data_IF_051598817583
#
_entry.id   IF_051598817583
#
_cell.length_a   1.000
_cell.length_b   1.000
_cell.length_c   1.000
_cell.angle_alpha   90.00
_cell.angle_beta   90.00
_cell.angle_gamma   90.00
#
_symmetry.space_group_name_H-M   'P 1'
#
loop_
_entity.id
_entity.type
_entity.pdbx_description
1 polymer ?
#
# COMPACT_ATOMS: atom_id res chain seq x y z
N UNK A 1 -38.06 20.18 50.12
CA UNK A 1 -38.25 22.20 50.56
C UNK A 1 -39.70 22.35 50.48
N UNK A 2 -40.21 22.76 51.84
CA UNK A 2 -41.45 22.98 52.57
C UNK A 2 -42.56 23.49 50.88
N UNK A 3 -43.52 23.22 50.92
CA UNK A 3 -45.03 23.34 50.14
C UNK A 3 -45.40 24.93 49.83
N UNK A 4 -44.59 25.86 49.26
CA UNK A 4 -45.02 27.15 49.30
C UNK A 4 -46.28 27.31 48.69
N UNK A 5 -47.28 27.36 49.55
CA UNK A 5 -48.87 27.57 48.81
C UNK A 5 -48.78 29.60 48.30
N UNK A 6 -48.99 29.46 47.02
CA UNK A 6 -49.26 30.57 46.01
C UNK A 6 -51.07 30.99 46.63
N UNK A 7 -50.86 32.16 46.65
CA UNK A 7 -52.14 32.77 46.77
C UNK A 7 -52.92 33.47 45.55
N UNK A 8 -53.93 33.54 44.65
CA UNK A 8 -54.45 33.95 43.82
C UNK A 8 -54.97 35.32 44.00
N UNK A 9 -53.88 36.54 44.29
CA UNK A 9 -54.44 37.72 43.92
C UNK A 9 -54.51 38.45 42.86
N UNK A 10 -56.23 39.38 42.40
CA UNK A 10 -56.47 39.86 41.64
C UNK A 10 -55.64 41.31 41.33
N UNK A 11 -55.43 41.66 39.82
CA UNK A 11 -54.55 43.12 39.98
C UNK A 11 -55.90 44.26 40.03
N UNK A 12 -56.02 44.99 41.18
CA UNK A 12 -56.78 46.12 40.87
C UNK A 12 -56.60 47.16 39.92
N UNK A 13 -57.47 47.20 38.88
CA UNK A 13 -56.97 48.42 38.13
C UNK A 13 -57.24 48.37 36.63
N UNK A 14 -57.87 46.98 36.14
CA UNK A 14 -57.69 46.70 34.66
C UNK A 14 -59.25 46.63 34.32
N UNK A 15 -59.52 47.40 33.53
CA UNK A 15 -61.45 47.32 32.71
C UNK A 15 -61.36 45.88 32.18
N UNK A 16 -62.55 44.94 33.51
CA UNK A 16 -63.11 43.72 33.65
C UNK A 16 -63.72 43.17 32.44
N UNK A 17 -63.77 43.40 30.97
CA UNK A 17 -64.46 43.00 29.97
C UNK A 17 -64.76 41.84 29.43
N UNK A 18 -63.32 40.48 29.95
CA UNK A 18 -63.02 39.57 29.46
C UNK A 18 -62.99 38.57 30.30
N UNK A 19 -63.95 37.71 31.44
CA UNK A 19 -63.76 36.60 32.14
C UNK A 19 -63.05 35.26 31.07
N UNK A 20 -61.93 35.33 30.91
CA UNK A 20 -60.80 34.67 30.33
C UNK A 20 -60.37 33.21 31.73
N UNK A 21 -60.99 32.15 31.79
CA UNK A 21 -60.09 31.35 32.86
C UNK A 21 -59.39 30.35 31.29
N UNK A 22 -58.42 29.50 32.00
CA UNK A 22 -57.63 28.56 30.98
C UNK A 22 -58.82 27.22 31.32
N UNK A 23 -58.39 26.99 30.33
CA UNK A 23 -59.49 25.42 30.04
C UNK A 23 -58.42 24.29 31.09
N UNK A 24 -57.12 24.61 31.45
CA UNK A 24 -56.59 23.23 31.65
C UNK A 24 -55.84 23.90 33.10
N UNK A 25 -55.49 22.91 34.04
CA UNK A 25 -54.69 23.13 34.88
C UNK A 25 -53.04 23.27 34.35
N UNK A 26 -52.06 24.14 34.84
CA UNK A 26 -50.98 23.49 34.43
C UNK A 26 -50.57 22.50 35.44
N UNK A 27 -50.50 21.46 34.53
CA UNK A 27 -49.72 20.29 34.92
C UNK A 27 -48.20 20.24 35.53
N UNK A 28 -48.01 19.08 36.00
CA UNK A 28 -46.75 18.64 36.33
C UNK A 28 -45.75 19.23 35.37
N UNK A 29 -44.17 19.73 35.89
CA UNK A 29 -43.34 19.99 35.63
C UNK A 29 -43.01 19.75 34.08
N UNK A 30 -43.00 19.93 33.60
CA UNK A 30 -42.32 19.02 32.23
C UNK A 30 -40.90 18.57 32.08
N UNK A 31 -40.82 17.14 31.43
CA UNK A 31 -39.25 16.43 31.81
C UNK A 31 -38.55 16.96 31.37
N UNK A 32 -38.57 18.34 30.17
CA UNK A 32 -37.30 18.87 29.94
C UNK A 32 -36.88 19.69 30.99
N UNK A 33 -37.73 20.61 31.68
CA UNK A 33 -37.11 21.55 32.77
C UNK A 33 -36.59 20.68 33.57
N UNK A 34 -37.36 19.54 33.79
CA UNK A 34 -37.13 18.43 35.34
C UNK A 34 -35.59 17.73 35.43
N UNK A 35 -35.28 17.31 33.80
CA UNK A 35 -33.80 16.94 33.94
C UNK A 35 -32.75 18.03 33.08
N UNK A 36 -33.46 19.13 32.76
CA UNK A 36 -32.24 20.26 32.37
C UNK A 36 -31.56 20.91 32.66
N UNK A 37 -30.67 21.93 32.49
CA UNK A 37 -29.60 22.65 33.40
C UNK A 37 -30.01 23.75 33.08
N UNK A 38 -30.72 24.50 34.06
CA UNK A 38 -30.77 25.63 34.45
C UNK A 38 -30.15 26.57 35.34
N UNK A 39 -29.58 27.74 34.74
CA UNK A 39 -28.70 28.55 35.18
C UNK A 39 -29.34 29.29 36.44
N UNK A 40 -28.45 29.44 37.48
CA UNK A 40 -28.68 30.07 38.96
C UNK A 40 -29.58 31.81 38.99
N UNK A 41 -29.15 32.04 37.79
CA UNK A 41 -29.51 33.87 37.36
C UNK A 41 -31.03 33.61 36.93
N UNK A 42 -31.47 32.21 36.20
CA UNK A 42 -32.77 32.29 35.11
C UNK A 42 -33.39 31.46 36.68
N UNK A 43 -32.99 30.63 37.63
CA UNK A 43 -33.97 30.06 38.82
C UNK A 43 -34.04 31.44 39.24
N UNK A 44 -33.25 32.50 40.07
CA UNK A 44 -33.47 33.90 40.30
C UNK A 44 -34.88 34.05 39.74
N UNK A 45 -34.59 34.62 38.76
CA UNK A 45 -36.14 34.90 38.02
C UNK A 45 -37.22 34.90 37.50
N UNK A 46 -37.08 33.10 37.27
CA UNK A 46 -38.26 32.64 37.21
C UNK A 46 -39.09 32.53 38.93
N UNK A 47 -38.39 32.40 40.21
CA UNK A 47 -38.95 32.71 41.62
C UNK A 47 -39.65 34.14 41.47
N UNK A 48 -38.90 34.85 41.07
CA UNK A 48 -39.39 36.64 41.28
C UNK A 48 -40.65 36.77 40.36
N UNK A 49 -40.84 35.77 38.79
CA UNK A 49 -41.77 35.93 38.20
C UNK A 49 -43.16 35.34 39.19
N UNK A 50 -42.75 33.81 39.83
CA UNK A 50 -43.49 33.64 41.17
C UNK A 50 -44.26 33.84 41.98
N UNK A 51 -43.43 35.11 42.17
CA UNK A 51 -43.86 36.26 43.64
C UNK A 51 -44.86 37.46 43.02
N UNK A 52 -45.13 37.59 41.72
CA UNK A 52 -45.69 38.96 41.41
C UNK A 52 -47.03 39.06 41.23
N UNK A 53 -47.91 39.96 41.22
CA UNK A 53 -49.36 39.66 41.98
C UNK A 53 -50.06 39.57 40.44
N UNK A 54 -49.70 38.86 39.24
CA UNK A 54 -50.85 38.80 38.52
C UNK A 54 -51.22 36.97 38.78
N UNK A 55 -52.33 36.52 37.95
CA UNK A 55 -53.02 35.28 38.57
C UNK A 55 -51.87 34.25 38.14
N UNK A 56 -52.37 32.81 39.14
CA UNK A 56 -51.14 31.77 39.55
C UNK A 56 -50.79 31.58 38.06
N UNK A 57 -51.28 30.92 37.25
CA UNK A 57 -51.68 30.12 35.93
C UNK A 57 -50.23 31.30 34.78
N UNK A 58 -50.74 32.13 34.76
CA UNK A 58 -49.90 33.11 33.93
C UNK A 58 -48.32 33.81 34.75
N UNK A 59 -48.58 33.46 35.75
CA UNK A 59 -47.24 33.54 36.88
C UNK A 59 -45.91 32.37 36.12
N UNK A 60 -46.91 31.00 36.52
CA UNK A 60 -46.12 29.56 36.35
C UNK A 60 -45.99 29.60 34.73
N UNK A 61 -46.46 29.85 33.45
CA UNK A 61 -46.18 29.95 32.67
C UNK A 61 -45.10 30.59 32.00
N UNK A 62 -45.31 31.60 32.56
CA UNK A 62 -43.85 32.30 31.87
C UNK A 62 -42.74 32.09 32.97
N UNK A 63 -43.12 31.81 34.10
CA UNK A 63 -41.72 31.43 34.86
C UNK A 63 -41.27 30.08 34.06
N UNK A 64 -42.09 29.04 33.45
CA UNK A 64 -41.75 27.96 33.09
C UNK A 64 -41.27 27.81 31.72
N UNK A 65 -41.98 29.01 30.84
CA UNK A 65 -41.34 29.52 29.81
C UNK A 65 -39.51 30.32 29.85
N UNK A 66 -39.16 30.81 30.66
CA UNK A 66 -38.14 31.62 30.82
C UNK A 66 -37.12 30.29 31.49
N UNK A 67 -37.37 28.92 32.32
CA UNK A 67 -36.89 27.71 32.72
C UNK A 67 -36.64 27.27 31.28
N UNK A 68 -37.60 27.02 30.53
CA UNK A 68 -37.35 26.38 29.31
C UNK A 68 -36.54 26.59 28.13
N UNK A 69 -36.78 28.21 27.75
CA UNK A 69 -36.07 28.58 26.76
C UNK A 69 -34.15 28.65 27.79
N UNK A 70 -34.31 28.27 28.66
CA UNK A 70 -32.79 28.26 29.15
C UNK A 70 -32.23 27.01 29.32
N UNK A 71 -32.83 26.08 29.21
CA UNK A 71 -32.49 24.82 28.78
C UNK A 71 -32.43 24.24 27.37
N UNK A 72 -32.98 25.07 26.91
CA UNK A 72 -32.69 25.05 25.01
C UNK A 72 -31.17 26.23 24.76
N UNK A 73 -31.21 27.04 25.65
CA UNK A 73 -30.14 27.62 25.14
C UNK A 73 -28.80 26.98 25.84
N UNK A 74 -29.03 26.47 26.90
CA UNK A 74 -27.44 25.48 27.40
C UNK A 74 -27.33 24.59 26.14
N UNK A 75 -28.41 23.91 25.76
CA UNK A 75 -28.46 22.55 24.96
C UNK A 75 -27.14 22.79 23.28
N UNK A 76 -28.14 24.05 22.85
CA UNK A 76 -27.75 24.75 21.93
C UNK A 76 -26.07 25.18 22.18
N UNK A 77 -25.98 25.92 22.84
CA UNK A 77 -24.25 26.41 23.24
C UNK A 77 -23.46 25.52 23.38
N UNK A 78 -23.56 24.14 24.18
CA UNK A 78 -23.01 23.16 24.18
C UNK A 78 -22.91 22.06 23.09
N UNK A 79 -23.52 22.05 21.91
CA UNK A 79 -23.42 21.83 20.72
C UNK A 79 -22.71 23.29 20.24
N UNK A 80 -23.17 24.14 20.07
CA UNK A 80 -21.70 24.96 19.47
C UNK A 80 -20.54 25.06 19.98
N UNK A 81 -20.07 24.93 20.78
CA UNK A 81 -19.40 25.17 21.94
C UNK A 81 -18.32 23.32 21.23
N UNK A 82 -19.15 22.58 21.26
CA UNK A 82 -18.54 21.00 20.73
C UNK A 82 -17.97 21.36 18.85
N UNK A 83 -19.41 22.12 18.23
CA UNK A 83 -18.74 22.29 16.79
C UNK A 83 -17.60 22.77 16.41
N UNK A 84 -17.33 24.33 17.80
CA UNK A 84 -16.14 25.18 17.24
C UNK A 84 -14.90 24.19 17.75
N UNK A 85 -14.76 23.33 18.58
CA UNK A 85 -13.87 22.13 18.69
C UNK A 85 -13.75 21.05 17.47
N UNK A 86 -14.40 20.78 16.82
CA UNK A 86 -14.35 19.77 15.97
C UNK A 86 -13.82 20.44 14.72
N UNK A 87 -14.65 21.77 14.47
CA UNK A 87 -13.99 22.56 13.41
C UNK A 87 -12.25 22.56 13.45
N UNK A 88 -12.28 22.95 14.66
CA UNK A 88 -10.19 23.56 15.33
C UNK A 88 -9.50 22.27 15.02
N UNK A 89 -10.19 20.76 15.15
CA UNK A 89 -9.39 19.55 15.36
C UNK A 89 -9.85 18.76 13.65
N UNK A 90 -10.80 19.63 12.90
CA UNK A 90 -10.66 19.40 11.68
C UNK A 90 -9.29 20.11 10.54
N UNK A 91 -9.31 21.60 10.90
CA UNK A 91 -8.31 22.15 10.36
C UNK A 91 -6.96 21.43 10.21
N UNK A 92 -6.86 21.31 12.16
CA UNK A 92 -5.58 20.84 12.27
C UNK A 92 -5.16 19.72 11.60
N UNK A 93 -6.11 18.54 11.39
CA UNK A 93 -5.72 17.24 10.48
C UNK A 93 -5.81 17.55 8.98
N UNK A 94 -6.29 18.74 8.38
CA UNK A 94 -6.10 18.93 7.20
C UNK A 94 -4.68 19.58 6.88
N UNK A 95 -4.32 20.48 7.96
CA UNK A 95 -3.00 21.42 7.52
C UNK A 95 -2.10 20.07 7.93
N UNK A 96 -2.23 19.25 8.79
CA UNK A 96 -1.02 17.77 8.86
C UNK A 96 -1.24 17.12 7.91
N UNK A 97 -2.70 16.76 7.18
CA UNK A 97 -2.64 15.63 5.80
C UNK A 97 -2.54 16.78 4.70
N UNK A 98 -1.89 18.07 4.66
CA UNK A 98 -1.62 19.18 3.50
C UNK A 98 0.08 18.84 3.93
N UNK A 99 0.79 19.18 4.52
CA UNK A 99 1.80 18.88 5.38
C UNK A 99 2.79 17.77 4.64
N UNK A 100 1.89 16.68 5.29
CA UNK A 100 2.19 15.05 4.92
C UNK A 100 2.41 14.49 3.19
N UNK A 101 1.25 15.01 2.64
CA UNK A 101 0.71 15.23 1.34
C UNK A 101 1.98 15.72 0.66
N UNK A 102 2.39 17.14 0.79
CA UNK A 102 3.79 17.83 0.63
C UNK A 102 5.14 17.01 0.68
N UNK A 103 5.38 16.14 1.80
CA UNK A 103 6.14 15.36 2.21
C UNK A 103 6.21 14.27 0.97
N UNK A 104 4.94 13.26 0.99
CA UNK A 104 5.04 12.50 0.43
C UNK A 104 4.81 13.01 -1.26
N UNK A 105 4.87 14.10 -1.87
CA UNK A 105 5.19 14.76 -3.32
C UNK A 105 6.47 14.57 -2.90
N UNK A 106 7.08 15.21 -1.72
CA UNK A 106 8.27 15.83 -1.40
C UNK A 106 9.62 14.33 -2.05
N UNK A 107 8.78 13.49 -1.54
CA UNK A 107 9.49 12.11 -1.70
C UNK A 107 9.38 11.03 -2.46
N UNK A 108 8.08 11.90 -3.57
CA UNK A 108 8.23 10.97 -4.80
C UNK A 108 8.77 11.67 -5.74
N UNK A 109 9.35 12.97 -5.05
CA UNK A 109 9.52 13.60 -6.41
C UNK A 109 11.66 13.62 -6.45
N UNK A 110 11.70 12.97 -5.11
CA UNK A 110 13.42 13.33 -4.46
C UNK A 110 13.99 12.81 -4.82
N UNK A 111 13.85 11.34 -5.79
CA UNK A 111 14.98 10.68 -7.43
C UNK A 111 13.97 10.70 -8.28
N UNK A 112 13.29 11.15 -8.95
CA UNK A 112 13.58 11.17 -10.70
C UNK A 112 14.18 10.77 -11.23
N UNK A 113 15.35 10.78 -11.21
CA UNK A 113 16.29 10.02 -11.76
C UNK A 113 16.08 8.98 -11.55
N UNK A 114 15.75 7.84 -10.40
CA UNK A 114 16.02 6.22 -10.33
C UNK A 114 14.14 6.65 -10.94
N UNK A 115 13.19 6.92 -10.13
CA UNK A 115 12.32 6.67 -11.27
C UNK A 115 12.33 6.27 -12.89
N UNK A 116 13.07 7.27 -13.60
CA UNK A 116 13.51 7.63 -14.57
C UNK A 116 14.00 6.09 -15.53
N UNK A 117 15.06 6.24 -14.63
CA UNK A 117 15.94 4.71 -14.76
C UNK A 117 15.30 3.56 -14.51
N UNK A 118 13.83 3.57 -13.66
CA UNK A 118 12.96 2.11 -14.07
C UNK A 118 12.45 1.91 -15.60
N UNK A 119 12.08 3.14 -16.22
CA UNK A 119 11.34 3.28 -17.61
C UNK A 119 12.59 2.38 -18.77
N UNK A 120 12.26 1.52 -18.91
CA UNK A 120 12.95 1.00 -20.35
C UNK A 120 12.57 1.08 -21.56
N UNK A 121 12.83 1.74 -22.55
CA UNK A 121 12.16 2.01 -23.97
C UNK A 121 11.67 0.58 -24.75
N UNK A 122 12.50 -0.38 -24.33
CA UNK A 122 12.29 -1.34 -25.06
C UNK A 122 12.08 -2.78 -24.01
N UNK A 123 11.97 -2.70 -22.67
CA UNK A 123 11.49 -3.58 -21.47
C UNK A 123 10.43 -2.75 -20.91
N UNK A 124 9.59 -1.63 -20.87
CA UNK A 124 8.93 -1.08 -20.27
C UNK A 124 9.10 -0.46 -18.77
N UNK A 125 8.25 -0.57 -18.06
CA UNK A 125 8.55 0.16 -16.75
C UNK A 125 8.44 -0.71 -15.74
N UNK A 126 9.82 -1.06 -15.07
CA UNK A 126 9.83 -1.55 -13.93
C UNK A 126 9.64 -1.50 -12.38
N UNK A 127 9.20 -2.66 -11.47
CA UNK A 127 8.60 -1.92 -10.34
C UNK A 127 9.38 -1.00 -9.19
N UNK A 128 10.78 -1.48 -9.30
CA UNK A 128 11.55 -1.31 -8.72
C UNK A 128 12.90 -1.26 -9.43
N UNK A 129 14.13 -0.48 -9.25
CA UNK A 129 15.23 -0.48 -10.34
C UNK A 129 16.01 -1.77 -10.10
N UNK A 130 16.04 -2.56 -8.88
CA UNK A 130 16.50 -3.91 -9.16
C UNK A 130 15.91 -4.86 -9.79
N UNK A 131 14.56 -4.83 -9.78
CA UNK A 131 14.14 -5.33 -11.08
C UNK A 131 14.51 -5.42 -12.11
N UNK A 132 14.96 -3.64 -12.90
CA UNK A 132 15.64 -3.71 -14.28
C UNK A 132 16.86 -4.45 -14.15
N UNK A 133 18.03 -4.02 -13.46
CA UNK A 133 19.33 -4.54 -13.13
C UNK A 133 19.39 -6.04 -13.45
N UNK A 134 18.28 -6.63 -12.45
CA UNK A 134 18.19 -8.23 -12.55
C UNK A 134 18.07 -8.93 -13.67
N UNK A 135 16.55 -8.18 -14.36
CA UNK A 135 16.48 -8.68 -15.88
C UNK A 135 17.67 -7.99 -17.17
N UNK A 136 18.62 -7.48 -16.40
CA UNK A 136 19.88 -6.42 -17.47
C UNK A 136 20.75 -7.72 -17.35
N UNK A 137 21.34 -8.41 -15.97
CA UNK A 137 21.88 -9.35 -15.66
C UNK A 137 21.79 -10.71 -16.27
N UNK A 138 20.25 -10.97 -16.13
CA UNK A 138 19.80 -12.49 -16.91
C UNK A 138 20.20 -12.09 -18.31
N UNK A 139 19.86 -11.16 -18.91
CA UNK A 139 20.08 -10.66 -20.40
C UNK A 139 21.59 -10.96 -20.80
N UNK A 140 22.55 -10.45 -20.27
CA UNK A 140 23.64 -10.57 -20.54
C UNK A 140 24.79 -12.13 -20.08
N UNK A 141 24.09 -12.94 -19.10
CA UNK A 141 24.56 -13.96 -18.50
C UNK A 141 24.47 -14.72 -19.85
N UNK A 142 23.31 -15.07 -20.54
CA UNK A 142 23.52 -15.96 -21.87
C UNK A 142 24.80 -15.32 -23.24
N UNK A 143 25.28 -14.38 -22.61
CA UNK A 143 26.57 -13.99 -23.77
C UNK A 143 27.65 -14.09 -23.47
N UNK A 144 27.65 -13.49 -21.78
CA UNK A 144 28.99 -13.49 -21.08
C UNK A 144 29.70 -14.86 -21.04
N UNK A 145 31.04 -15.16 -21.50
CA UNK A 145 31.60 -16.43 -21.31
C UNK A 145 32.18 -16.13 -20.18
N UNK A 146 31.82 -15.64 -19.23
CA UNK A 146 32.03 -16.56 -17.65
C UNK A 146 31.20 -16.96 -16.82
N UNK A 147 31.76 -17.83 -15.73
CA UNK A 147 30.74 -18.05 -15.07
C UNK A 147 30.99 -19.85 -14.89
N UNK A 148 31.19 -20.34 -15.90
CA UNK A 148 31.70 -21.91 -16.23
C UNK A 148 33.15 -22.03 -17.07
N UNK A 149 34.00 -22.66 -16.25
CA UNK A 149 35.38 -22.89 -16.79
C UNK A 149 35.38 -24.40 -17.13
N UNK A 150 36.07 -24.78 -18.64
CA UNK A 150 36.32 -26.29 -18.77
C UNK A 150 37.25 -26.24 -19.83
N UNK A 151 38.62 -27.35 -18.38
CA UNK A 151 39.44 -27.49 -19.12
C UNK A 151 39.95 -28.15 -20.18
N UNK A 152 40.19 -28.57 -21.09
CA UNK A 152 40.24 -29.27 -22.49
C UNK A 152 41.94 -29.60 -22.25
N UNK A 153 42.48 -30.96 -21.69
CA UNK A 153 43.69 -31.35 -21.83
C UNK A 153 43.87 -32.23 -23.66
N UNK A 154 44.16 -31.69 -24.83
CA UNK A 154 44.29 -31.72 -26.09
C UNK A 154 45.48 -32.54 -26.35
N UNK A 155 46.81 -32.17 -25.94
CA UNK A 155 47.74 -32.42 -26.19
C UNK A 155 48.28 -32.49 -27.48
N UNK A 156 47.93 -31.55 -28.32
CA UNK A 156 48.18 -31.03 -29.48
C UNK A 156 49.74 -30.61 -30.14
N UNK A 157 50.55 -30.25 -28.77
CA UNK A 157 51.24 -29.17 -28.98
C UNK A 157 51.33 -28.01 -29.65
N UNK A 158 50.33 -27.96 -29.63
CA UNK A 158 49.58 -26.12 -30.37
C UNK A 158 48.53 -25.77 -29.63
N UNK A 159 48.61 -24.36 -29.96
CA UNK A 159 47.16 -23.78 -29.08
C UNK A 159 46.26 -23.63 -30.48
N UNK A 160 44.64 -24.47 -30.42
CA UNK A 160 44.38 -24.53 -31.78
C UNK A 160 42.99 -23.47 -31.59
N UNK A 161 42.43 -22.83 -32.53
CA UNK A 161 40.88 -22.58 -32.03
C UNK A 161 39.83 -23.71 -31.76
N UNK A 162 38.85 -23.17 -30.71
CA UNK A 162 38.11 -24.06 -30.18
C UNK A 162 36.46 -23.31 -30.55
N UNK A 163 36.14 -23.40 -31.39
CA UNK A 163 34.64 -23.23 -31.16
C UNK A 163 33.65 -24.38 -30.45
N UNK A 164 32.62 -23.85 -29.64
CA UNK A 164 31.70 -24.42 -28.77
C UNK A 164 30.23 -24.19 -29.59
N UNK A 165 29.90 -25.36 -29.91
CA UNK A 165 28.42 -25.90 -29.82
C UNK A 165 27.35 -26.82 -29.28
N UNK A 166 26.18 -26.45 -28.58
CA UNK A 166 25.06 -26.83 -28.31
C UNK A 166 23.53 -27.44 -28.57
N UNK A 167 22.92 -28.00 -28.60
CA UNK A 167 21.63 -28.52 -28.76
C UNK A 167 20.87 -29.24 -27.71
N UNK A 168 19.56 -29.14 -27.64
CA UNK A 168 18.74 -30.15 -26.72
C UNK A 168 18.40 -31.11 -27.25
N UNK A 169 18.14 -32.09 -26.33
CA UNK A 169 17.42 -33.31 -27.12
C UNK A 169 18.39 -34.24 -27.63
N UNK A 170 19.55 -34.04 -27.52
CA UNK A 170 20.52 -34.80 -28.78
C UNK A 170 20.55 -36.37 -27.83
N UNK A 171 20.99 -37.49 -29.35
CA UNK A 171 20.94 -38.42 -29.07
C UNK A 171 22.22 -38.90 -28.06
N UNK A 172 21.58 -39.16 -27.20
CA UNK A 172 21.95 -40.10 -25.44
C UNK A 172 21.57 -39.26 -24.60
N UNK A 173 21.35 -37.95 -24.65
CA UNK A 173 20.71 -37.34 -23.91
C UNK A 173 19.55 -37.75 -22.87
N UNK A 174 18.91 -38.72 -23.77
CA UNK A 174 17.32 -39.24 -23.22
C UNK A 174 16.91 -40.20 -24.12
N UNK A 175 16.59 -41.22 -23.00
CA UNK A 175 16.15 -42.67 -23.89
C UNK A 175 15.21 -42.26 -25.49
N UNK A 176 15.61 -43.39 -26.22
CA UNK A 176 15.39 -43.11 -27.75
C UNK A 176 13.66 -43.05 -27.35
N UNK A 177 13.17 -41.90 -28.19
CA UNK A 177 11.58 -42.30 -28.09
C UNK A 177 10.84 -41.77 -27.08
N UNK A 178 11.36 -40.79 -26.10
CA UNK A 178 11.17 -39.90 -24.89
C UNK A 178 11.24 -38.65 -25.25
N UNK A 179 12.23 -38.12 -25.96
CA UNK A 179 12.25 -36.97 -26.67
C UNK A 179 10.52 -36.24 -27.48
N UNK A 180 10.45 -34.86 -26.65
CA UNK A 180 9.09 -34.50 -27.28
C UNK A 180 8.93 -34.31 -28.94
N UNK A 181 7.74 -34.29 -29.32
CA UNK A 181 7.54 -34.95 -30.77
C UNK A 181 7.98 -33.87 -31.49
N UNK A 182 8.84 -34.29 -32.54
CA UNK A 182 9.34 -33.78 -33.85
C UNK A 182 10.93 -33.47 -33.30
N UNK A 183 11.54 -33.82 -31.99
CA UNK A 183 13.04 -33.71 -31.73
C UNK A 183 13.70 -34.54 -31.66
N UNK A 184 13.52 -35.37 -33.13
CA UNK A 184 14.43 -36.88 -32.85
C UNK A 184 15.49 -36.74 -33.09
N UNK A 185 16.72 -36.51 -32.97
CA UNK A 185 18.12 -36.41 -33.23
C UNK A 185 18.27 -35.17 -32.96
N UNK A 186 17.44 -33.98 -31.94
CA UNK A 186 17.65 -32.72 -31.41
C UNK A 186 17.30 -31.87 -32.11
N UNK A 187 17.41 -30.58 -31.02
CA UNK A 187 17.10 -29.11 -31.78
C UNK A 187 18.36 -28.64 -32.69
N UNK A 188 17.98 -27.31 -32.91
CA UNK A 188 19.08 -26.87 -34.13
C UNK A 188 20.24 -26.42 -33.31
N UNK A 189 21.51 -27.02 -34.02
CA UNK A 189 22.73 -26.62 -33.03
C UNK A 189 22.69 -25.34 -32.90
N UNK A 190 23.20 -24.69 -32.38
CA UNK A 190 23.63 -23.38 -31.68
C UNK A 190 25.07 -23.08 -31.49
N UNK A 191 25.36 -21.87 -32.00
CA UNK A 191 27.06 -21.31 -31.68
C UNK A 191 27.15 -20.70 -30.15
N UNK A 192 27.75 -21.19 -29.01
CA UNK A 192 27.73 -20.81 -27.85
C UNK A 192 29.23 -19.37 -27.78
N UNK A 193 28.83 -18.46 -27.21
CA UNK A 193 30.04 -17.08 -27.20
C UNK A 193 30.77 -17.90 -26.22
N UNK A 194 32.27 -17.50 -26.09
CA UNK A 194 33.34 -18.44 -25.28
C UNK A 194 34.22 -17.44 -25.45
N UNK A 195 35.26 -17.83 -24.33
CA UNK A 195 36.35 -17.27 -24.43
C UNK A 195 37.69 -18.19 -24.00
N UNK A 196 38.64 -18.43 -24.31
CA UNK A 196 39.70 -19.06 -24.39
C UNK A 196 40.62 -19.00 -23.75
N UNK A 197 41.27 -19.54 -23.30
CA UNK A 197 42.65 -19.31 -22.57
C UNK A 197 43.20 -20.47 -22.60
N UNK A 198 44.77 -20.56 -23.20
CA UNK A 198 45.70 -21.60 -23.46
C UNK A 198 46.86 -21.44 -22.04
N UNK A 199 46.66 -22.57 -21.05
CA UNK A 199 47.74 -22.90 -20.25
C UNK A 199 49.43 -22.92 -20.68
N UNK A 200 49.20 -23.81 -21.79
CA UNK A 200 50.15 -24.21 -22.52
C UNK A 200 49.86 -24.94 -24.38
N UNK A 201 50.92 -25.58 -24.60
CA UNK A 201 49.92 -26.05 -25.78
C UNK A 201 49.56 -27.21 -25.84
N UNK A 202 49.40 -27.92 -25.10
CA UNK A 202 48.78 -29.13 -24.89
C UNK A 202 47.51 -28.93 -23.41
N UNK A 203 47.19 -27.82 -23.11
CA UNK A 203 45.61 -27.47 -22.46
C UNK A 203 45.39 -26.15 -22.72
N UNK A 204 43.74 -26.39 -22.78
CA UNK A 204 43.46 -25.02 -23.01
C UNK A 204 42.10 -24.91 -22.31
N UNK A 205 41.61 -23.74 -21.20
CA UNK A 205 40.11 -23.40 -20.67
C UNK A 205 39.89 -22.74 -21.59
N UNK A 206 38.48 -23.51 -21.53
CA UNK A 206 37.07 -22.49 -22.26
C UNK A 206 36.26 -22.26 -21.29
N UNK A 207 36.11 -20.75 -21.10
CA UNK A 207 34.99 -20.11 -20.31
C UNK A 207 33.61 -20.45 -21.09
N UNK A 208 32.61 -20.47 -20.61
CA UNK A 208 32.04 -20.25 -21.28
C UNK A 208 30.28 -19.76 -20.26
N UNK A 209 29.17 -19.02 -20.66
CA UNK A 209 28.31 -18.20 -19.97
C UNK A 209 27.88 -19.77 -18.62
N UNK A 210 27.65 -18.87 -17.64
CA UNK A 210 27.26 -19.25 -16.94
C UNK A 210 25.75 -20.44 -16.29
N UNK A 211 24.88 -20.16 -18.08
CA UNK A 211 23.89 -21.04 -17.88
C UNK A 211 24.17 -21.90 -18.75
N UNK A 212 25.01 -22.51 -19.17
CA UNK A 212 25.85 -23.85 -19.49
C UNK A 212 26.62 -24.86 -18.33
N UNK A 213 26.35 -23.59 -17.13
CA UNK A 213 27.21 -24.59 -15.98
C UNK A 213 26.53 -26.21 -15.94
N UNK A 214 27.02 -26.93 -15.73
CA UNK A 214 26.97 -28.20 -15.29
C UNK A 214 27.89 -29.49 -14.47
N UNK A 215 27.59 -30.38 -13.94
CA UNK A 215 28.38 -30.97 -12.83
C UNK A 215 28.94 -32.37 -14.19
N UNK A 216 28.93 -32.57 -14.78
CA UNK A 216 28.80 -33.59 -16.23
C UNK A 216 30.22 -33.70 -16.31
N UNK A 217 30.52 -34.56 -16.62
CA UNK A 217 31.74 -34.88 -16.78
C UNK A 217 32.60 -34.90 -18.50
N UNK A 218 33.33 -34.01 -18.48
CA UNK A 218 34.14 -34.30 -19.96
C UNK A 218 34.56 -35.50 -20.33
N UNK A 219 33.73 -35.94 -21.82
CA UNK A 219 33.98 -36.61 -22.69
C UNK A 219 35.32 -36.48 -23.64
N UNK A 220 35.99 -37.31 -24.21
CA UNK A 220 36.68 -36.95 -25.29
C UNK A 220 36.32 -38.21 -26.40
N UNK A 221 35.67 -37.30 -27.26
CA UNK A 221 35.46 -38.52 -28.37
C UNK A 221 36.37 -38.85 -28.96
N UNK A 222 37.54 -37.53 -29.80
CA UNK A 222 38.83 -37.95 -30.62
C UNK A 222 39.72 -36.58 -30.35
N UNK A 223 40.62 -36.73 -31.59
CA UNK A 223 41.39 -35.57 -30.98
C UNK A 223 41.11 -34.12 -30.71
N UNK A 224 40.05 -34.21 -31.66
CA UNK A 224 39.53 -32.42 -31.88
C UNK A 224 37.92 -32.84 -31.23
N UNK A 225 37.59 -33.45 -30.37
CA UNK A 225 36.08 -33.32 -30.41
C UNK A 225 35.96 -33.89 -28.92
N UNK A 226 35.32 -32.80 -28.24
CA UNK A 226 35.24 -33.17 -26.66
C UNK A 226 33.57 -32.37 -26.46
N UNK A 227 33.00 -33.31 -25.65
CA UNK A 227 31.43 -33.58 -25.21
C UNK A 227 31.15 -33.92 -23.79
N UNK A 228 29.97 -32.44 -23.33
CA UNK A 228 29.60 -32.81 -22.50
C UNK A 228 27.73 -33.03 -22.58
N UNK A 229 27.64 -34.33 -21.46
CA UNK A 229 26.53 -34.39 -21.98
C UNK A 229 25.55 -33.95 -20.23
N UNK A 230 24.94 -32.77 -20.49
CA UNK A 230 24.13 -32.36 -19.39
C UNK A 230 22.77 -32.92 -19.31
N UNK A 231 22.38 -34.34 -18.45
CA UNK A 231 20.88 -34.77 -18.61
C UNK A 231 20.37 -34.38 -17.82
N UNK A 232 20.32 -33.13 -17.12
CA UNK A 232 19.41 -32.72 -15.98
C UNK A 232 18.68 -31.11 -16.91
N UNK A 233 19.44 -30.55 -17.77
CA UNK A 233 19.09 -29.54 -18.85
C UNK A 233 18.68 -30.12 -20.16
N UNK A 234 18.90 -31.53 -20.24
CA UNK A 234 18.63 -32.16 -21.47
C UNK A 234 18.93 -31.48 -22.89
N UNK A 235 20.63 -31.35 -22.89
CA UNK A 235 21.44 -30.60 -23.32
C UNK A 235 23.06 -31.11 -23.44
N UNK A 236 23.42 -31.22 -24.97
CA UNK A 236 24.66 -31.68 -25.26
C UNK A 236 25.23 -30.36 -25.52
N UNK A 237 26.66 -30.49 -25.16
CA UNK A 237 27.61 -29.28 -26.11
C UNK A 237 28.83 -29.65 -26.40
N UNK A 238 29.19 -29.80 -27.47
CA UNK A 238 30.46 -30.16 -27.86
C UNK A 238 31.82 -29.59 -28.07
N UNK A 239 32.75 -29.16 -27.92
CA UNK A 239 33.82 -28.49 -28.00
C UNK A 239 34.77 -28.83 -29.34
N UNK A 240 34.61 -28.40 -30.16
CA UNK A 240 35.67 -28.67 -31.77
C UNK A 240 36.61 -27.92 -31.84
N UNK A 241 37.96 -28.15 -31.69
CA UNK A 241 38.99 -27.88 -31.77
C UNK A 241 39.76 -28.01 -33.42
N UNK A 242 40.40 -26.96 -34.01
CA UNK A 242 40.73 -26.79 -35.40
C UNK A 242 42.43 -26.52 -34.81
N UNK A 243 42.95 -26.98 -36.38
CA UNK A 243 44.25 -26.89 -35.81
C UNK A 243 44.76 -26.20 -37.32
#
# INVERSE_FOLDING_TARGET
MPEQKFYDTQPTGENHQVDYKDPTDVEEIEEAIKFGVVDELTQKFALWIRTKMWRRHVRETIARMFEYSNVLYNKIKGIAEQTEKRQGQVEQRQATLEAKFKEVIGNATKDSEVIQARNSENYGKFSVLDDRLENIERLMMKFLPVGFDVTIPHKLGVQPEINVRTWDYGIGVLPLGTEEHGLFGGTASQSVPIQVTHNDYNESIVSLPVEYRTEASLQQLDNSHYLLIDEESKRSIIFELHI
#
